data_IF_920364311622
#
_entry.id   IF_920364311622
#
_cell.length_a   1.000
_cell.length_b   1.000
_cell.length_c   1.000
_cell.angle_alpha   90.00
_cell.angle_beta   90.00
_cell.angle_gamma   90.00
#
_symmetry.space_group_name_H-M   'P 1'
#
loop_
_entity.id
_entity.type
_entity.pdbx_description
1 polymer ?
#
# COMPACT_ATOMS: atom_id res chain seq x y z
N UNK A 1 -0.78 17.95 -22.98
CA UNK A 1 0.49 17.63 -22.10
C UNK A 1 0.02 16.71 -21.30
N UNK A 2 -1.47 17.19 -20.60
CA UNK A 2 -0.99 17.05 -18.93
C UNK A 2 -1.59 15.18 -18.58
N UNK A 3 -2.61 15.02 -19.10
CA UNK A 3 -3.67 14.13 -17.82
C UNK A 3 -2.72 13.00 -17.98
N UNK A 4 -1.89 12.35 -19.23
CA UNK A 4 -1.01 11.19 -19.57
C UNK A 4 0.04 10.98 -18.13
N UNK A 5 0.60 12.30 -18.36
CA UNK A 5 2.07 12.31 -17.49
C UNK A 5 1.12 12.39 -16.44
N UNK A 6 0.29 12.96 -15.91
CA UNK A 6 -0.43 12.72 -14.38
C UNK A 6 -0.75 11.14 -14.34
N UNK A 7 -1.90 10.39 -14.89
CA UNK A 7 -1.83 9.32 -14.79
C UNK A 7 -0.19 8.61 -14.36
N UNK A 8 0.87 8.34 -15.41
CA UNK A 8 1.77 7.97 -14.92
C UNK A 8 2.13 8.29 -13.08
N UNK A 9 1.95 9.71 -13.02
CA UNK A 9 2.57 10.38 -11.33
C UNK A 9 2.22 9.30 -10.55
N UNK A 10 0.66 9.66 -10.41
CA UNK A 10 -0.08 8.89 -9.89
C UNK A 10 0.12 7.30 -9.61
N UNK A 11 0.37 6.74 -10.59
CA UNK A 11 0.51 5.64 -10.36
C UNK A 11 1.97 5.18 -10.08
N UNK A 12 3.20 5.90 -10.20
CA UNK A 12 4.37 5.64 -9.80
C UNK A 12 4.51 6.44 -8.04
N UNK A 13 3.63 7.06 -7.79
CA UNK A 13 3.36 7.46 -6.24
C UNK A 13 2.64 6.33 -5.71
N UNK A 14 1.67 5.76 -6.35
CA UNK A 14 0.64 4.84 -5.76
C UNK A 14 1.44 3.07 -5.79
N UNK A 15 2.58 3.15 -6.20
CA UNK A 15 2.95 2.42 -6.48
C UNK A 15 4.40 2.13 -5.85
N UNK A 16 4.92 2.72 -5.07
CA UNK A 16 5.95 3.44 -4.53
C UNK A 16 5.40 3.31 -2.91
N UNK A 17 4.32 3.95 -2.65
CA UNK A 17 3.42 3.87 -1.15
C UNK A 17 3.11 2.46 -0.94
N UNK A 18 2.62 1.34 -2.24
CA UNK A 18 2.70 0.05 -1.80
C UNK A 18 3.27 -0.40 -1.40
N UNK A 19 4.38 -0.76 -2.00
CA UNK A 19 6.17 -1.19 -1.91
C UNK A 19 6.40 -0.58 -0.74
N UNK A 20 6.68 0.68 -0.22
CA UNK A 20 7.20 0.73 1.17
C UNK A 20 6.47 0.29 2.59
N UNK A 21 4.97 0.31 2.31
CA UNK A 21 3.58 -0.29 2.90
C UNK A 21 3.78 -1.55 3.34
N UNK A 22 3.81 -2.38 2.45
CA UNK A 22 4.79 -3.55 2.28
C UNK A 22 5.55 -4.16 3.43
N UNK A 23 6.68 -3.13 2.78
CA UNK A 23 7.83 -3.33 3.37
C UNK A 23 8.17 -2.71 5.13
N UNK A 24 7.03 -1.83 5.29
CA UNK A 24 6.99 -1.44 6.97
C UNK A 24 6.12 -2.64 7.49
N UNK A 25 4.98 -3.25 7.07
CA UNK A 25 4.31 -4.82 7.54
C UNK A 25 5.08 -5.75 7.60
N UNK A 26 5.95 -6.17 6.47
CA UNK A 26 7.10 -7.29 6.64
C UNK A 26 7.67 -7.10 7.81
N UNK A 27 8.57 -5.27 8.17
CA UNK A 27 9.23 -5.66 9.20
C UNK A 27 8.68 -5.74 10.54
N UNK A 28 7.32 -5.22 10.91
CA UNK A 28 6.38 -5.64 11.59
C UNK A 28 6.31 -7.23 11.98
N UNK A 29 6.26 -7.90 11.22
CA UNK A 29 6.32 -9.27 11.38
C UNK A 29 7.67 -9.33 12.25
N UNK A 30 8.87 -9.14 11.19
CA UNK A 30 9.93 -9.60 11.96
C UNK A 30 9.76 -9.38 13.70
N UNK A 31 9.54 -7.86 13.43
CA UNK A 31 9.50 -7.37 14.97
C UNK A 31 9.09 -7.95 15.87
N UNK A 32 7.86 -8.11 15.75
CA UNK A 32 6.18 -9.06 16.59
C UNK A 32 7.42 -10.84 16.46
N UNK A 33 7.97 -11.40 15.60
CA UNK A 33 8.98 -12.70 16.04
C UNK A 33 9.84 -12.57 17.14
N UNK A 34 10.88 -11.88 16.77
CA UNK A 34 11.71 -11.26 17.69
C UNK A 34 11.74 -11.29 19.11
N UNK A 35 10.30 -10.77 19.33
CA UNK A 35 10.37 -9.93 20.52
C UNK A 35 9.20 -10.69 21.24
N UNK A 36 8.48 -11.42 20.42
CA UNK A 36 7.66 -12.51 21.10
C UNK A 36 6.05 -11.86 21.43
N UNK A 37 5.73 -10.99 20.56
CA UNK A 37 4.90 -9.96 20.74
C UNK A 37 3.60 -10.43 19.35
N UNK A 38 2.48 -9.75 19.63
CA UNK A 38 1.68 -9.42 18.67
C UNK A 38 1.31 -8.56 17.67
N UNK A 39 0.96 -8.72 16.32
CA UNK A 39 1.07 -7.38 15.53
C UNK A 39 -0.22 -6.34 16.22
N UNK A 40 -1.01 -6.74 16.95
CA UNK A 40 -1.90 -5.53 16.81
C UNK A 40 -1.29 -5.23 18.30
N UNK A 41 -0.64 -5.54 19.06
CA UNK A 41 0.13 -4.73 20.73
C UNK A 41 0.95 -3.79 19.82
N UNK A 42 1.41 -3.75 18.34
CA UNK A 42 2.71 -2.94 18.57
C UNK A 42 1.51 -1.66 17.80
N UNK A 43 0.60 -2.06 16.93
CA UNK A 43 -0.29 -1.66 15.99
C UNK A 43 -1.31 -1.17 16.61
N UNK A 44 -1.44 -0.86 18.36
CA UNK A 44 -2.08 -0.28 18.87
C UNK A 44 -3.78 -0.85 19.38
N UNK A 45 -4.02 -2.23 18.96
CA UNK A 45 -5.18 -3.37 19.29
C UNK A 45 -5.33 -3.92 17.94
N UNK A 46 -5.88 -4.48 17.76
CA UNK A 46 -6.90 -5.17 16.29
C UNK A 46 -7.59 -4.33 15.50
N UNK A 47 -8.17 -3.51 15.79
CA UNK A 47 -8.64 -2.24 15.24
C UNK A 47 -8.06 -1.57 14.25
N UNK A 48 -6.28 -1.38 14.36
CA UNK A 48 -5.70 -0.96 13.86
C UNK A 48 -4.85 -1.99 13.13
N UNK A 49 -4.91 -2.81 13.20
CA UNK A 49 -4.41 -3.54 12.56
C UNK A 49 -4.93 -4.17 11.77
N UNK A 50 -6.32 -3.96 11.45
CA UNK A 50 -7.71 -4.02 10.89
C UNK A 50 -7.39 -3.30 9.64
N UNK A 51 -6.98 -1.98 9.89
CA UNK A 51 -7.13 -0.74 9.02
C UNK A 51 -6.06 -0.61 8.60
N UNK A 52 -4.74 -1.07 9.18
CA UNK A 52 -3.59 -1.68 8.61
C UNK A 52 -3.94 -2.57 7.30
N UNK A 53 -4.14 -3.74 7.41
CA UNK A 53 -4.51 -4.36 6.19
C UNK A 53 -5.44 -4.08 5.28
N UNK A 54 -6.64 -3.02 5.48
CA UNK A 54 -7.33 -2.18 4.77
C UNK A 54 -6.37 -1.60 4.07
N UNK A 55 -5.48 -0.91 5.02
CA UNK A 55 -4.64 0.04 4.34
C UNK A 55 -3.83 -0.16 3.08
N UNK A 56 -3.28 -1.51 3.38
CA UNK A 56 -2.37 -2.12 2.04
C UNK A 56 -3.11 -2.62 1.08
N UNK A 57 -4.73 -3.02 1.29
CA UNK A 57 -5.50 -3.23 -0.09
C UNK A 57 -5.92 -2.27 -0.84
N UNK A 58 -6.10 -1.17 -0.11
CA UNK A 58 -6.86 -0.08 -0.87
C UNK A 58 -5.62 0.73 -1.75
N UNK A 59 -4.04 0.67 -1.10
CA UNK A 59 -3.30 0.77 -1.88
C UNK A 59 -3.04 0.03 -3.45
N UNK A 60 -3.06 -1.48 -3.12
CA UNK A 60 -3.13 -2.15 -4.24
C UNK A 60 -4.19 -2.04 -5.21
N UNK A 61 -5.37 -1.65 -4.82
CA UNK A 61 -6.32 -1.59 -5.17
C UNK A 61 -6.09 -0.20 -6.39
N UNK A 62 -5.93 0.95 -5.58
CA UNK A 62 -4.91 1.91 -6.13
C UNK A 62 -4.26 2.28 -7.54
N UNK A 63 -3.17 1.56 -6.98
CA UNK A 63 -2.12 0.76 -8.02
C UNK A 63 -2.83 0.05 -9.10
N UNK A 64 -3.66 -0.84 -8.38
CA UNK A 64 -4.37 -1.59 -10.04
C UNK A 64 -5.28 -0.47 -10.91
N UNK A 65 -6.07 0.21 -10.54
CA UNK A 65 -6.75 1.39 -10.85
C UNK A 65 -6.03 2.37 -12.00
N UNK A 66 -4.92 2.90 -11.05
CA UNK A 66 -4.18 3.76 -11.94
C UNK A 66 -3.56 3.25 -13.09
N UNK A 67 -2.97 2.12 -12.75
CA UNK A 67 -2.33 1.28 -13.93
C UNK A 67 -3.00 0.88 -14.89
N UNK A 68 -4.08 0.56 -14.92
CA UNK A 68 -5.30 0.69 -15.96
C UNK A 68 -5.31 2.14 -17.06
N UNK A 69 -5.57 3.12 -15.92
CA UNK A 69 -6.09 4.39 -16.43
C UNK A 69 -4.91 4.59 -17.55
N UNK A 70 -3.52 4.09 -17.76
CA UNK A 70 -2.38 4.84 -17.92
C UNK A 70 -3.09 3.82 -19.66
N UNK A 71 -3.04 2.66 -19.65
CA UNK A 71 -3.37 1.89 -20.69
C UNK A 71 -4.88 2.48 -21.67
N UNK A 72 -5.79 2.84 -20.74
CA UNK A 72 -7.19 3.23 -21.24
C UNK A 72 -6.95 4.69 -21.99
N UNK A 73 -6.09 5.47 -21.27
CA UNK A 73 -5.70 6.76 -22.07
C UNK A 73 -4.80 7.02 -23.62
N UNK A 74 -5.25 5.72 -24.46
CA UNK A 74 -4.79 5.69 -25.30
C UNK A 74 -6.05 5.22 -26.53
N UNK A 75 -7.30 5.30 -26.20
CA UNK A 75 -8.75 5.35 -27.07
C UNK A 75 -9.16 6.68 -26.95
#
# INVERSE_FOLDING_TARGET
MGKRKLSITVFLLSLFSLIISLKLFWNLGIFVDDYGLSPDIVNGGDFWLTMDWLRLLLLLLLCVVSGISIFSAKK
#
